data_IF_514720978399
#
_entry.id   IF_514720978399
#
_cell.length_a   1.000
_cell.length_b   1.000
_cell.length_c   1.000
_cell.angle_alpha   90.00
_cell.angle_beta   90.00
_cell.angle_gamma   90.00
#
_symmetry.space_group_name_H-M   'P 1'
#
loop_
_entity.id
_entity.type
_entity.pdbx_description
1 polymer ?
#
# COMPACT_ATOMS: atom_id res chain seq x y z
N UNK A 1 1.19 -7.61 5.09
CA UNK A 1 -0.50 -6.75 5.45
C UNK A 1 -0.65 -6.72 6.49
N UNK A 2 -2.11 -6.55 7.16
CA UNK A 2 -2.50 -5.82 8.42
C UNK A 2 -3.51 -7.29 8.59
N UNK A 3 -3.07 -7.21 9.86
CA UNK A 3 -3.69 -8.23 10.71
C UNK A 3 -5.29 -8.12 11.50
N UNK A 4 -6.12 -8.69 11.39
CA UNK A 4 -7.40 -8.23 12.13
C UNK A 4 -7.39 -7.78 13.27
N UNK A 5 -6.25 -8.16 13.98
CA UNK A 5 -6.71 -7.81 15.57
C UNK A 5 -5.75 -6.64 14.78
N UNK A 6 -5.03 -6.15 14.34
CA UNK A 6 -4.26 -4.63 14.13
C UNK A 6 -5.52 -3.68 13.65
N UNK A 7 -6.54 -4.19 12.98
CA UNK A 7 -7.79 -3.30 12.73
C UNK A 7 -8.70 -3.14 13.58
N UNK A 8 -8.82 -4.56 14.21
CA UNK A 8 -10.01 -3.93 15.17
C UNK A 8 -9.53 -3.44 16.35
N UNK A 9 -8.44 -3.06 16.99
CA UNK A 9 -7.77 -1.99 17.91
C UNK A 9 -7.77 -0.79 17.34
N UNK A 10 -8.90 -0.08 18.08
CA UNK A 10 -8.67 1.22 17.79
C UNK A 10 -7.60 2.16 17.79
N UNK A 11 -6.52 1.94 19.00
CA UNK A 11 -5.26 2.18 19.46
C UNK A 11 -4.67 2.29 18.61
N UNK A 12 -4.18 1.33 17.53
CA UNK A 12 -3.60 1.39 16.11
C UNK A 12 -3.93 2.66 15.30
N UNK A 13 -4.82 2.74 15.11
CA UNK A 13 -5.06 3.62 14.18
C UNK A 13 -5.46 3.15 12.71
N UNK A 14 -5.34 1.73 12.66
CA UNK A 14 -5.68 1.32 11.11
C UNK A 14 -7.09 1.65 10.65
N UNK A 15 -7.76 1.84 11.40
CA UNK A 15 -9.52 1.81 11.12
C UNK A 15 -9.70 3.10 11.20
N UNK A 16 -10.64 3.18 9.76
CA UNK A 16 -11.20 4.80 10.16
C UNK A 16 -13.12 4.49 11.12
N UNK A 17 -13.42 3.61 11.31
CA UNK A 17 -14.67 3.22 11.71
C UNK A 17 -14.94 3.32 13.20
N UNK A 18 -14.01 3.24 13.73
CA UNK A 18 -13.57 3.60 15.10
C UNK A 18 -12.55 4.81 15.75
N UNK A 19 -12.49 5.74 16.48
CA UNK A 19 -11.41 6.43 16.55
C UNK A 19 -10.48 5.84 17.17
N UNK A 20 -9.29 6.51 16.94
CA UNK A 20 -8.15 6.27 17.53
C UNK A 20 -7.23 7.38 16.88
N UNK A 21 -6.10 7.04 17.43
CA UNK A 21 -4.68 8.05 17.01
C UNK A 21 -4.66 7.75 15.72
N UNK A 22 -3.60 8.22 14.97
CA UNK A 22 -3.31 8.45 13.37
C UNK A 22 -1.66 7.72 13.81
N UNK A 23 -1.81 6.69 14.24
CA UNK A 23 -0.21 5.77 14.09
C UNK A 23 0.08 4.96 12.87
N UNK A 24 -0.75 3.75 13.05
CA UNK A 24 -0.65 2.98 11.83
C UNK A 24 0.64 2.39 11.57
N UNK A 25 1.79 2.45 12.71
CA UNK A 25 2.78 0.99 12.61
C UNK A 25 2.85 -0.20 12.94
N UNK A 26 3.54 -0.59 11.97
CA UNK A 26 3.89 -2.09 12.53
C UNK A 26 5.55 -2.00 13.00
N UNK A 27 5.31 -2.58 13.84
CA UNK A 27 7.02 -2.68 14.77
C UNK A 27 7.24 -1.14 15.09
N UNK A 28 8.40 -0.83 14.68
CA UNK A 28 9.46 0.35 15.07
C UNK A 28 9.57 1.34 13.84
N UNK A 29 8.83 1.70 13.24
CA UNK A 29 8.95 2.20 11.48
C UNK A 29 9.26 3.91 12.36
N UNK A 30 9.94 4.93 11.54
CA UNK A 30 10.59 5.91 12.01
C UNK A 30 9.34 6.73 12.05
N UNK A 31 8.34 6.99 11.03
CA UNK A 31 7.01 7.79 10.97
C UNK A 31 6.03 6.86 11.38
N UNK A 32 5.07 8.39 12.00
CA UNK A 32 3.43 7.88 11.95
C UNK A 32 2.56 7.94 11.14
N UNK A 33 1.30 8.02 10.90
CA UNK A 33 0.43 9.03 9.98
C UNK A 33 0.44 10.06 10.85
N UNK A 34 0.04 10.54 12.12
CA UNK A 34 -0.08 11.67 12.65
C UNK A 34 1.26 12.55 11.77
N UNK A 35 2.34 12.55 11.81
CA UNK A 35 3.55 13.11 11.48
C UNK A 35 3.70 13.30 9.83
N UNK A 36 3.21 12.25 9.42
CA UNK A 36 2.72 12.09 7.69
C UNK A 36 1.65 13.31 7.72
N UNK A 37 0.44 13.00 7.96
CA UNK A 37 -0.35 13.98 7.49
C UNK A 37 -0.26 15.00 7.93
N UNK A 38 0.25 15.34 9.18
CA UNK A 38 0.41 16.84 9.65
C UNK A 38 1.74 17.83 9.45
N UNK A 39 3.43 16.94 8.64
CA UNK A 39 4.29 17.70 8.44
C UNK A 39 4.56 17.64 6.71
N UNK A 40 3.76 16.45 6.14
CA UNK A 40 4.15 16.26 4.67
C UNK A 40 3.73 17.51 3.36
N UNK A 41 4.07 18.05 2.58
CA UNK A 41 3.77 18.76 1.10
C UNK A 41 2.51 18.04 0.90
N UNK A 42 1.90 18.79 0.24
CA UNK A 42 0.78 18.58 -0.30
C UNK A 42 1.12 17.39 -1.54
N UNK A 43 2.34 17.87 -2.20
CA UNK A 43 2.63 17.01 -3.66
C UNK A 43 3.25 15.79 -3.09
N UNK A 44 3.84 15.46 -1.84
CA UNK A 44 4.55 14.23 -1.64
C UNK A 44 3.16 13.37 -0.74
N UNK A 45 1.93 14.37 -0.38
CA UNK A 45 0.82 13.38 0.06
C UNK A 45 0.17 12.94 -0.97
N UNK A 46 -0.13 13.94 -1.74
CA UNK A 46 -1.01 13.15 -3.10
C UNK A 46 -0.42 12.05 -4.18
N UNK A 47 1.47 11.97 -4.07
CA UNK A 47 1.86 11.47 -4.86
C UNK A 47 1.92 9.91 -3.34
N UNK A 48 1.47 9.84 -2.51
CA UNK A 48 1.38 8.54 -1.30
C UNK A 48 0.35 8.44 -1.76
N UNK A 49 -0.62 8.88 -2.13
CA UNK A 49 -2.17 8.74 -1.94
C UNK A 49 -2.46 7.58 -3.14
N UNK A 50 -1.49 8.45 -4.48
CA UNK A 50 -1.75 8.17 -5.56
C UNK A 50 -1.15 6.47 -5.87
N UNK A 51 0.40 6.66 -5.26
CA UNK A 51 1.00 5.59 -5.82
C UNK A 51 0.61 4.02 -4.92
N UNK A 52 0.58 4.39 -3.63
CA UNK A 52 0.11 3.49 -3.07
C UNK A 52 -1.41 3.07 -2.39
N UNK A 53 -2.50 3.86 -2.67
CA UNK A 53 -3.61 4.00 -2.56
C UNK A 53 -4.36 3.20 -4.16
N UNK A 54 -3.70 3.81 -5.05
CA UNK A 54 -4.43 4.11 -6.03
C UNK A 54 -5.43 5.01 -6.46
N UNK A 55 -5.39 6.20 -5.48
CA UNK A 55 -6.54 6.85 -5.65
C UNK A 55 -6.70 8.20 -6.07
N UNK A 56 -7.71 8.14 -7.14
CA UNK A 56 -7.87 8.84 -8.70
C UNK A 56 -8.25 10.58 -7.55
N UNK A 57 -8.54 10.94 -6.48
CA UNK A 57 -8.53 11.79 -6.16
C UNK A 57 -7.73 12.40 -5.22
N UNK A 58 -6.33 11.90 -5.17
CA UNK A 58 -4.97 12.09 -4.52
C UNK A 58 -5.14 13.46 -4.10
N UNK A 59 -4.82 14.54 -5.52
CA UNK A 59 -4.39 15.48 -5.35
C UNK A 59 -5.32 16.67 -4.48
N UNK A 60 -6.73 16.31 -4.86
CA UNK A 60 -8.10 16.95 -4.49
C UNK A 60 -7.88 16.44 -2.50
N UNK A 61 -7.66 15.46 -2.02
CA UNK A 61 -7.27 14.66 -0.73
C UNK A 61 -6.23 15.61 -0.15
N UNK A 62 -4.98 15.17 -0.41
CA UNK A 62 -4.07 16.05 -0.17
C UNK A 62 -4.47 17.82 -0.26
N UNK A 63 -4.85 18.13 -0.61
CA UNK A 63 -4.84 19.92 -0.48
C UNK A 63 -6.00 19.71 0.71
N UNK A 64 -6.73 19.08 0.95
CA UNK A 64 -7.93 19.58 2.11
C UNK A 64 -7.50 18.78 3.50
N UNK A 65 -6.44 18.42 3.01
CA UNK A 65 -5.90 17.82 4.62
C UNK A 65 -4.91 18.80 5.19
N UNK A 66 -4.06 19.54 3.99
CA UNK A 66 -3.04 20.77 3.81
C UNK A 66 -4.08 21.96 4.78
N UNK A 67 -5.48 22.54 3.78
CA UNK A 67 -6.26 23.18 4.37
C UNK A 67 -6.96 23.28 5.68
N UNK A 68 -7.28 22.04 6.03
CA UNK A 68 -7.36 21.73 7.34
C UNK A 68 -6.64 21.71 8.45
N UNK A 69 -5.50 21.36 8.38
CA UNK A 69 -4.41 21.24 9.52
C UNK A 69 -3.86 22.77 9.98
N UNK A 70 -3.74 23.37 8.80
CA UNK A 70 -3.52 24.81 8.95
C UNK A 70 -4.30 25.77 10.01
N UNK A 71 -5.77 25.07 10.58
CA UNK A 71 -6.13 25.20 11.61
C UNK A 71 -6.01 24.99 12.73
N UNK A 72 -6.40 23.36 12.68
CA UNK A 72 -5.83 22.36 13.49
C UNK A 72 -5.14 21.12 13.43
N UNK A 73 -4.44 20.93 13.78
CA UNK A 73 -3.24 19.45 13.57
C UNK A 73 -4.50 18.04 13.51
N UNK A 74 -4.49 17.36 12.85
CA UNK A 74 -5.29 16.08 12.00
C UNK A 74 -5.25 15.17 13.20
N UNK A 75 -5.88 14.69 14.74
CA UNK A 75 -5.03 14.11 15.83
C UNK A 75 -5.73 12.74 15.34
N UNK A 76 -6.76 12.61 14.55
CA UNK A 76 -7.70 11.30 15.20
C UNK A 76 -8.02 10.60 13.72
N UNK A 77 -8.21 8.95 13.34
CA UNK A 77 -8.65 8.73 12.35
C UNK A 77 -10.14 9.13 11.71
N UNK A 78 -10.90 9.43 12.65
CA UNK A 78 -12.61 9.32 12.11
C UNK A 78 -12.15 11.40 11.76
N UNK A 79 -11.56 11.94 12.14
CA UNK A 79 -11.33 13.07 11.54
C UNK A 79 -10.51 13.48 10.04
N UNK A 80 -9.61 12.65 10.03
CA UNK A 80 -9.02 12.40 8.86
C UNK A 80 -10.10 11.94 7.60
N UNK A 81 -10.65 10.60 7.89
CA UNK A 81 -11.58 10.20 7.56
C UNK A 81 -12.85 11.25 6.58
N UNK A 82 -13.46 11.70 7.88
CA UNK A 82 -14.34 13.04 7.62
C UNK A 82 -14.02 13.86 6.22
N UNK A 83 -12.36 14.30 6.42
CA UNK A 83 -11.78 15.43 5.62
C UNK A 83 -11.82 14.75 4.56
N UNK A 84 -11.40 13.31 4.23
CA UNK A 84 -11.15 12.43 2.85
C UNK A 84 -12.66 12.74 2.00
N UNK A 85 -13.71 12.02 2.77
CA UNK A 85 -15.27 11.70 2.35
C UNK A 85 -15.42 13.18 1.96
N UNK A 86 -15.27 14.14 2.72
CA UNK A 86 -15.94 15.90 1.87
C UNK A 86 -14.64 16.17 0.65
N UNK A 87 -13.75 15.46 0.44
CA UNK A 87 -12.63 15.32 -0.14
C UNK A 87 -13.11 14.80 -1.46
N UNK A 88 -13.83 13.88 -1.92
CA UNK A 88 -14.34 13.10 -3.06
C UNK A 88 -15.91 13.49 -3.32
N UNK A 89 -16.19 13.48 -4.68
CA UNK A 89 -17.57 13.61 -4.95
C UNK A 89 -18.53 12.79 -3.88
N UNK A 90 -19.73 13.59 -4.11
CA UNK A 90 -20.83 12.71 -3.32
C UNK A 90 -21.09 11.13 -4.18
N UNK A 91 -21.30 11.17 -5.41
CA UNK A 91 -21.54 9.97 -6.04
C UNK A 91 -20.77 8.82 -5.48
N UNK A 92 -19.09 9.02 -4.90
CA UNK A 92 -18.37 8.01 -4.33
C UNK A 92 -18.93 7.97 -3.22
N UNK A 93 -19.15 8.66 -2.27
CA UNK A 93 -19.81 7.78 -0.69
C UNK A 93 -20.81 6.72 -0.50
N UNK A 94 -21.88 6.81 -1.91
CA UNK A 94 -22.31 5.51 -2.14
C UNK A 94 -21.79 3.94 -2.58
N UNK A 95 -20.77 4.09 -2.88
CA UNK A 95 -20.17 2.59 -3.25
C UNK A 95 -20.14 2.45 -1.98
N UNK A 96 -20.00 0.77 -2.65
CA UNK A 96 -19.76 -0.20 -1.70
C UNK A 96 -18.46 0.20 -1.09
N UNK A 97 -17.31 0.54 -1.46
CA UNK A 97 -16.41 0.66 -0.74
C UNK A 97 -16.20 2.26 -0.18
N UNK A 98 -15.99 2.47 1.33
CA UNK A 98 -15.96 3.64 1.76
C UNK A 98 -14.76 4.21 1.33
N UNK A 99 -14.86 5.88 0.83
CA UNK A 99 -14.02 6.67 0.08
C UNK A 99 -12.62 6.72 1.14
N UNK A 100 -12.49 6.74 2.71
CA UNK A 100 -11.42 6.67 3.30
C UNK A 100 -10.40 5.21 2.86
N UNK A 101 -11.02 4.43 2.50
CA UNK A 101 -10.40 2.84 2.45
C UNK A 101 -8.62 3.11 1.54
N UNK A 102 -8.59 3.70 0.42
CA UNK A 102 -7.61 3.96 -0.42
C UNK A 102 -6.44 4.82 0.07
N UNK A 103 -6.89 5.42 0.84
CA UNK A 103 -5.80 6.65 1.62
C UNK A 103 -5.20 5.90 2.35
N UNK A 104 -6.29 5.69 3.61
CA UNK A 104 -5.95 4.54 4.80
C UNK A 104 -4.72 3.57 4.43
N UNK A 105 -4.91 2.98 3.08
CA UNK A 105 -4.39 2.08 2.78
C UNK A 105 -2.93 2.38 2.44
N UNK A 106 -2.81 3.42 1.54
CA UNK A 106 -2.02 3.92 0.94
C UNK A 106 -0.54 4.91 2.71
N UNK A 107 -1.30 5.30 3.56
CA UNK A 107 -0.59 5.69 4.88
C UNK A 107 -0.03 4.15 4.96
N UNK A 108 -0.70 3.40 5.64
CA UNK A 108 -0.01 2.45 6.07
C UNK A 108 0.70 1.54 4.92
N UNK A 109 0.78 0.89 3.75
CA UNK A 109 2.15 0.58 3.12
C UNK A 109 3.16 1.67 3.15
N UNK A 110 2.87 3.28 3.08
CA UNK A 110 4.31 4.03 2.79
C UNK A 110 4.43 3.76 4.14
N UNK A 111 4.15 4.31 5.91
CA UNK A 111 4.67 4.25 6.73
C UNK A 111 5.45 3.03 7.17
N UNK A 112 4.94 1.75 7.15
CA UNK A 112 5.60 0.29 6.92
C UNK A 112 6.25 -0.26 5.82
N UNK A 113 6.87 0.63 5.15
CA UNK A 113 7.43 0.07 3.93
C UNK A 113 7.13 -1.33 3.42
N UNK A 114 5.90 -1.44 3.22
CA UNK A 114 4.91 -3.14 3.28
C UNK A 114 5.19 -3.81 1.83
N UNK A 115 5.80 -2.87 0.44
CA UNK A 115 5.93 -3.08 -0.59
C UNK A 115 7.29 -3.91 -1.21
N UNK A 116 8.02 -3.14 -0.18
CA UNK A 116 9.63 -3.51 -0.15
C UNK A 116 10.01 -4.49 1.05
N UNK A 117 9.52 -4.68 1.84
CA UNK A 117 9.52 -6.08 2.77
C UNK A 117 8.83 -6.95 1.53
N UNK A 118 7.60 -6.44 1.39
CA UNK A 118 7.34 -8.11 0.28
C UNK A 118 8.36 -8.72 -0.28
N UNK A 119 9.03 -7.35 -1.35
CA UNK A 119 9.97 -7.74 -2.37
C UNK A 119 11.38 -8.46 -1.55
N UNK A 120 12.00 -7.91 -0.18
CA UNK A 120 12.79 -8.83 0.26
C UNK A 120 12.30 -10.31 0.78
N UNK A 121 11.65 -10.43 1.65
CA UNK A 121 10.43 -11.35 1.84
C UNK A 121 10.42 -12.96 0.42
N UNK A 122 9.89 -12.23 -0.56
CA UNK A 122 10.08 -13.05 -1.89
C UNK A 122 11.81 -13.32 -2.04
N UNK A 123 12.28 -12.40 -2.33
CA UNK A 123 14.15 -12.78 -2.32
C UNK A 123 14.67 -13.82 -1.32
N UNK A 124 14.25 -13.73 -0.07
CA UNK A 124 15.07 -14.12 0.66
C UNK A 124 14.06 -15.87 1.15
N UNK A 125 12.91 -15.80 0.34
CA UNK A 125 12.08 -17.21 0.72
C UNK A 125 13.00 -17.97 -0.41
N UNK A 126 13.69 -17.85 -1.80
CA UNK A 126 13.85 -18.30 -2.48
C UNK A 126 15.13 -19.21 -2.24
N UNK A 127 16.24 -18.60 -1.68
CA UNK A 127 17.29 -18.90 -1.10
C UNK A 127 17.21 -20.05 0.58
N UNK A 128 15.67 -20.05 1.05
CA UNK A 128 15.40 -20.78 1.76
C UNK A 128 14.22 -21.89 1.74
N UNK A 129 14.10 -22.22 0.38
CA UNK A 129 13.57 -23.19 -0.35
C UNK A 129 14.08 -24.38 -0.41
N UNK A 130 13.80 -25.76 0.28
CA UNK A 130 14.38 -26.91 -0.38
C UNK A 130 14.51 -27.54 -1.66
N UNK A 131 14.83 -28.49 -2.39
CA UNK A 131 14.91 -28.85 -3.66
C UNK A 131 12.95 -29.60 -3.77
N UNK A 132 12.27 -29.03 -4.57
CA UNK A 132 10.80 -29.32 -4.70
C UNK A 132 10.15 -28.86 -3.47
N UNK A 133 10.27 -27.60 -2.80
CA UNK A 133 9.71 -27.21 -2.42
C UNK A 133 8.99 -26.01 -2.91
N UNK A 134 7.48 -25.96 -1.96
CA UNK A 134 6.56 -25.07 -2.42
C UNK A 134 6.19 -23.67 -1.99
N UNK A 135 6.45 -22.39 -2.71
CA UNK A 135 6.12 -21.38 -2.10
C UNK A 135 4.89 -20.99 -2.20
N UNK A 136 4.00 -20.23 -1.28
CA UNK A 136 2.75 -20.62 -1.85
C UNK A 136 2.48 -18.80 -1.22
N UNK A 137 1.96 -18.04 -1.76
CA UNK A 137 2.06 -16.35 -1.56
C UNK A 137 0.01 -16.13 -1.49
N UNK A 138 -0.41 -15.48 -0.89
CA UNK A 138 -1.58 -14.76 -0.41
C UNK A 138 -1.38 -13.30 -0.44
N UNK A 139 -2.01 -12.89 -1.95
CA UNK A 139 -2.16 -11.28 -1.71
C UNK A 139 -3.92 -10.79 -2.18
N UNK A 140 -4.00 -9.13 -0.85
CA UNK A 140 -5.58 -8.97 -1.38
C UNK A 140 -5.63 -7.63 -1.88
N UNK A 141 -4.81 -7.13 -2.64
CA UNK A 141 -4.34 -6.57 -3.17
C UNK A 141 -3.42 -5.55 -4.80
N UNK A 142 -3.86 -4.99 -5.52
CA UNK A 142 -3.03 -4.66 -6.65
C UNK A 142 -1.91 -4.86 -6.57
N UNK A 143 -1.71 -3.86 -6.19
CA UNK A 143 0.29 -3.38 -5.94
C UNK A 143 0.67 -5.12 -5.08
N UNK A 144 0.57 -5.88 -4.16
CA UNK A 144 1.12 -6.54 -3.97
C UNK A 144 1.17 -7.98 -5.13
N UNK A 145 0.07 -7.96 -5.44
CA UNK A 145 -0.22 -9.42 -6.59
C UNK A 145 0.57 -8.49 -7.89
N UNK A 146 1.19 -7.88 -8.17
CA UNK A 146 1.90 -7.45 -8.94
C UNK A 146 3.41 -7.71 -9.23
N UNK A 147 3.92 -7.31 -7.81
CA UNK A 147 4.93 -7.45 -7.39
C UNK A 147 5.16 -9.05 -7.22
N UNK A 148 4.50 -10.32 -6.95
CA UNK A 148 4.36 -11.54 -6.58
C UNK A 148 4.26 -12.14 -8.08
N UNK A 149 3.72 -11.69 -8.90
CA UNK A 149 3.13 -11.99 -10.34
C UNK A 149 4.88 -11.84 -11.13
N UNK A 150 5.17 -10.53 -11.09
CA UNK A 150 6.97 -9.92 -11.79
C UNK A 150 7.83 -11.39 -10.99
N UNK A 151 7.98 -11.10 -9.82
CA UNK A 151 9.19 -12.41 -8.87
C UNK A 151 8.62 -13.36 -9.49
N UNK A 152 7.43 -14.54 -9.35
CA UNK A 152 7.73 -15.65 -10.37
C UNK A 152 7.58 -15.51 -11.40
N UNK A 153 7.45 -14.59 -12.31
CA UNK A 153 7.24 -14.64 -14.13
C UNK A 153 9.34 -14.36 -14.17
N UNK A 154 9.55 -13.42 -13.53
CA UNK A 154 11.45 -13.26 -13.42
C UNK A 154 11.72 -14.54 -13.29
N UNK A 155 11.71 -15.50 -12.04
CA UNK A 155 12.35 -16.81 -11.36
C UNK A 155 11.74 -17.86 -12.30
N UNK A 156 10.92 -17.76 -13.07
CA UNK A 156 10.10 -19.23 -13.87
C UNK A 156 10.55 -18.55 -15.41
N UNK A 157 11.84 -18.00 -15.53
CA UNK A 157 11.78 -17.59 -17.29
C UNK A 157 10.86 -17.32 -18.28
N UNK A 158 9.55 -17.04 -17.36
CA UNK A 158 8.72 -16.46 -18.30
C UNK A 158 8.74 -15.00 -18.81
N UNK A 159 8.67 -14.46 -20.20
CA UNK A 159 9.12 -13.26 -20.55
C UNK A 159 8.06 -12.21 -20.10
N UNK A 160 8.37 -11.45 -19.45
CA UNK A 160 7.39 -10.10 -19.30
C UNK A 160 7.71 -9.90 -20.51
N UNK A 161 6.50 -9.28 -21.64
CA UNK A 161 6.53 -8.76 -22.82
C UNK A 161 5.66 -7.17 -22.48
N UNK A 162 6.79 -6.27 -21.87
CA UNK A 162 6.47 -4.92 -21.14
C UNK A 162 6.28 -4.25 -22.80
N UNK A 163 6.98 -4.27 -23.95
CA UNK A 163 5.90 -3.63 -24.87
C UNK A 163 7.14 -4.40 -26.46
N UNK A 164 6.62 -4.39 -27.39
CA UNK A 164 6.82 -4.98 -28.97
C UNK A 164 8.20 -3.98 -29.54
N UNK A 165 8.20 -2.54 -28.37
CA UNK A 165 9.18 -1.93 -28.81
C UNK A 165 10.61 -1.52 -27.72
N UNK A 166 10.44 -2.33 -26.90
CA UNK A 166 11.52 -2.64 -26.12
C UNK A 166 12.44 -3.61 -26.15
N UNK A 167 14.15 -3.40 -26.10
CA UNK A 167 15.16 -4.71 -26.95
C UNK A 167 15.10 -5.87 -25.60
N UNK A 168 15.16 -7.07 -26.28
CA UNK A 168 15.33 -8.47 -25.32
C UNK A 168 16.19 -7.67 -24.34
N UNK A 169 16.11 -7.38 -22.79
CA UNK A 169 16.93 -7.51 -21.75
C UNK A 169 17.31 -8.94 -21.34
N UNK A 170 18.72 -8.98 -22.00
CA UNK A 170 19.53 -10.71 -22.19
C UNK A 170 19.86 -11.12 -21.35
N UNK A 171 19.59 -10.55 -19.77
CA UNK A 171 19.96 -11.23 -18.80
C UNK A 171 18.72 -11.42 -17.60
N UNK A 172 17.77 -12.62 -18.35
CA UNK A 172 17.39 -13.37 -17.17
C UNK A 172 17.62 -14.05 -16.36
N UNK A 173 18.88 -14.05 -15.15
CA UNK A 173 19.32 -14.61 -14.62
C UNK A 173 19.21 -16.50 -14.64
N UNK A 174 19.56 -17.42 -13.57
CA UNK A 174 19.16 -18.63 -13.60
C UNK A 174 17.59 -18.92 -13.48
N UNK A 175 16.88 -19.78 -13.95
CA UNK A 175 15.28 -20.45 -13.64
C UNK A 175 15.56 -20.77 -12.68
N UNK A 176 15.06 -20.43 -11.81
CA UNK A 176 14.67 -20.98 -10.47
C UNK A 176 13.67 -21.94 -9.41
N UNK A 177 12.73 -21.42 -10.04
CA UNK A 177 11.04 -21.61 -9.73
C UNK A 177 10.19 -22.18 -10.92
N UNK A 178 9.53 -23.12 -10.56
CA UNK A 178 8.50 -23.08 -11.54
C UNK A 178 7.07 -22.87 -11.40
N UNK A 179 6.11 -22.13 -11.83
CA UNK A 179 5.23 -21.87 -11.36
C UNK A 179 4.04 -23.24 -11.89
N UNK A 180 3.17 -23.39 -10.83
CA UNK A 180 2.47 -24.54 -10.93
C UNK A 180 0.85 -24.16 -10.94
N UNK A 181 0.39 -23.22 -10.33
CA UNK A 181 -0.64 -23.17 -11.01
C UNK A 181 -0.76 -22.03 -11.31
N UNK A 182 -2.11 -21.54 -12.06
CA UNK A 182 -2.70 -20.62 -12.90
C UNK A 182 -3.60 -19.09 -12.00
#
# INVERSE_FOLDING_TARGET
GVSSNQIDNPERGFSFQKEGPLDMKMGSPNLNAFEVINSFDEKKLADIFYEFGEEKYSRRIAKNIVINRTKKPIENTLELSEIIKKSVPIKQNYKKTHPATKTFQALRIFINDELNELKIALEKSENLLSKNGLLIIVSFQSLEDRIVKDFFNHKSGKRWRSSRHLPDLADLGPITLKIITK
#
